data_IF_404860374237
#
_entry.id   IF_404860374237
#
_cell.length_a   1.000
_cell.length_b   1.000
_cell.length_c   1.000
_cell.angle_alpha   90.00
_cell.angle_beta   90.00
_cell.angle_gamma   90.00
#
_symmetry.space_group_name_H-M   'P 1'
#
loop_
_entity.id
_entity.type
_entity.pdbx_description
1 polymer ?
#
# COMPACT_ATOMS: atom_id res chain seq x y z
N UNK A 1 19.07 9.20 -20.95
CA UNK A 1 19.42 8.35 -19.76
C UNK A 1 18.48 9.13 -18.54
N UNK A 2 17.47 10.22 -18.36
CA UNK A 2 16.33 10.17 -17.57
C UNK A 2 15.65 9.32 -17.61
N UNK A 3 14.67 9.24 -19.01
CA UNK A 3 13.76 8.37 -19.31
C UNK A 3 13.60 6.78 -19.24
N UNK A 4 15.15 6.78 -19.39
CA UNK A 4 15.71 5.26 -19.30
C UNK A 4 15.53 4.99 -17.25
N UNK A 5 15.82 6.06 -16.44
CA UNK A 5 15.80 5.99 -15.61
C UNK A 5 14.30 5.96 -14.61
N UNK A 6 13.52 6.49 -14.91
CA UNK A 6 12.27 6.83 -15.12
C UNK A 6 11.44 5.23 -15.66
N UNK A 7 11.82 4.34 -16.48
CA UNK A 7 11.50 3.48 -16.63
C UNK A 7 11.51 2.22 -15.89
N UNK A 8 12.80 2.71 -15.59
CA UNK A 8 13.54 1.48 -14.88
C UNK A 8 12.86 1.20 -13.22
N UNK A 9 12.70 2.44 -12.64
CA UNK A 9 11.80 2.48 -11.58
C UNK A 9 10.37 2.74 -11.57
N UNK A 10 9.76 2.81 -12.07
CA UNK A 10 8.59 2.62 -12.67
C UNK A 10 8.50 1.10 -12.96
N UNK A 11 9.20 0.28 -13.44
CA UNK A 11 8.90 -0.93 -13.76
C UNK A 11 9.19 -1.81 -12.16
N UNK A 12 10.17 -1.34 -11.49
CA UNK A 12 10.48 -1.62 -9.77
C UNK A 12 9.52 -1.57 -9.71
N UNK A 13 8.81 -0.27 -9.27
CA UNK A 13 7.91 -0.10 -8.14
C UNK A 13 6.18 -0.74 -8.81
N UNK A 14 6.32 -0.86 -10.30
CA UNK A 14 5.24 -2.19 -10.55
C UNK A 14 5.63 -3.73 -9.84
N UNK A 15 6.88 -3.93 -10.02
CA UNK A 15 7.01 -5.39 -9.86
C UNK A 15 6.51 -5.05 -8.28
N UNK A 16 7.61 -4.15 -7.49
CA UNK A 16 7.35 -4.25 -5.70
C UNK A 16 5.62 -4.37 -5.49
N UNK A 17 5.25 -3.45 -6.81
CA UNK A 17 3.49 -3.47 -5.92
C UNK A 17 3.13 -4.80 -5.99
N UNK A 18 3.23 -5.63 -7.42
CA UNK A 18 3.01 -6.38 -7.50
C UNK A 18 3.33 -8.01 -6.73
N UNK A 19 4.40 -8.04 -5.95
CA UNK A 19 4.91 -8.75 -4.79
C UNK A 19 3.49 -8.57 -3.93
N UNK A 20 3.88 -7.40 -3.45
CA UNK A 20 3.09 -6.98 -1.63
C UNK A 20 1.41 -7.40 -2.38
N UNK A 21 1.04 -7.09 -3.21
CA UNK A 21 -0.53 -7.33 -3.65
C UNK A 21 -0.82 -8.65 -3.73
N UNK A 22 0.53 -9.83 -4.05
CA UNK A 22 0.05 -10.87 -4.14
C UNK A 22 -0.11 -11.40 -2.74
N UNK A 23 1.17 -11.18 -1.87
CA UNK A 23 1.02 -11.40 -0.86
C UNK A 23 0.19 -11.18 0.14
N UNK A 24 -0.33 -9.93 0.10
CA UNK A 24 -1.35 -9.76 0.55
C UNK A 24 -3.57 -9.48 0.39
N UNK A 25 -3.29 -10.74 -0.68
CA UNK A 25 -4.38 -11.25 -1.65
C UNK A 25 -5.26 -12.03 -0.22
N UNK A 26 -4.61 -12.93 -0.06
CA UNK A 26 -5.17 -14.21 1.22
C UNK A 26 -5.52 -12.98 2.33
N UNK A 27 -4.69 -12.52 3.13
CA UNK A 27 -4.84 -11.68 4.33
C UNK A 27 -6.17 -10.55 4.21
N UNK A 28 -6.09 -9.93 2.93
CA UNK A 28 -7.48 -8.81 2.95
C UNK A 28 -8.63 -9.45 2.92
N UNK A 29 -8.63 -10.45 2.16
CA UNK A 29 -10.03 -11.44 1.88
C UNK A 29 -10.63 -12.24 2.96
N UNK A 30 -9.56 -12.56 3.79
CA UNK A 30 -9.96 -13.29 5.21
C UNK A 30 -10.66 -12.11 5.67
N UNK A 31 -9.86 -11.15 5.83
CA UNK A 31 -10.14 -9.95 6.78
C UNK A 31 -12.00 -9.61 6.11
N UNK A 32 -12.22 -9.04 5.25
CA UNK A 32 -12.95 -9.17 4.60
C UNK A 32 -14.79 -9.83 4.67
N UNK A 33 -14.10 -10.96 4.21
CA UNK A 33 -15.28 -12.18 4.36
C UNK A 33 -15.58 -12.16 6.14
N UNK A 34 -15.04 -12.13 7.11
CA UNK A 34 -15.52 -12.02 8.43
C UNK A 34 -16.31 -11.17 8.32
N UNK A 35 -16.23 -9.53 7.84
CA UNK A 35 -17.00 -8.28 8.07
C UNK A 35 -17.96 -7.90 7.19
N UNK A 36 -18.04 -8.91 6.61
CA UNK A 36 -18.89 -8.24 4.87
C UNK A 36 -19.29 -9.51 4.29
N UNK A 37 -20.55 -9.36 3.82
CA UNK A 37 -21.38 -10.29 3.36
C UNK A 37 -20.34 -10.83 1.88
N UNK A 38 -20.26 -12.23 1.47
CA UNK A 38 -19.71 -13.12 0.30
C UNK A 38 -19.97 -12.50 -0.97
N UNK A 39 -20.62 -11.57 -1.54
CA UNK A 39 -20.48 -10.65 -2.71
C UNK A 39 -20.01 -9.72 -2.83
N UNK A 40 -20.45 -8.43 -1.58
CA UNK A 40 -19.87 -7.28 -1.12
C UNK A 40 -18.43 -7.33 -0.74
N UNK A 41 -18.10 -8.25 0.05
CA UNK A 41 -16.51 -8.98 0.35
C UNK A 41 -15.47 -8.95 -0.51
N UNK A 42 -16.05 -9.98 -2.23
CA UNK A 42 -15.17 -9.89 -3.18
C UNK A 42 -15.11 -8.48 -3.96
N UNK A 43 -15.91 -7.39 -3.91
CA UNK A 43 -16.10 -6.66 -4.72
C UNK A 43 -14.98 -5.58 -3.86
N UNK A 44 -15.31 -5.19 -2.59
CA UNK A 44 -14.63 -4.35 -1.97
C UNK A 44 -12.44 -5.09 -2.08
N UNK A 45 -12.69 -6.06 -1.66
CA UNK A 45 -11.20 -6.66 -2.44
C UNK A 45 -11.00 -6.45 -3.51
N UNK A 46 -11.31 -6.60 -4.52
CA UNK A 46 -10.85 -5.93 -5.99
C UNK A 46 -10.48 -4.65 -5.91
N UNK A 47 -11.16 -3.87 -5.33
CA UNK A 47 -10.52 -2.58 -5.02
C UNK A 47 -10.06 -2.13 -4.65
N UNK A 48 -9.60 -2.99 -3.30
CA UNK A 48 -8.61 -2.78 -2.24
C UNK A 48 -7.35 -3.15 -3.29
N UNK A 49 -7.46 -4.19 -3.80
CA UNK A 49 -6.15 -4.75 -5.04
C UNK A 49 -5.74 -3.50 -5.44
N UNK A 50 -6.74 -3.00 -6.43
CA UNK A 50 -6.66 -1.86 -7.36
C UNK A 50 -5.89 -0.39 -6.75
N UNK A 51 -6.59 -0.09 -5.28
CA UNK A 51 -5.88 0.91 -4.85
C UNK A 51 -4.59 0.76 -4.02
N UNK A 52 -4.37 0.02 -3.53
CA UNK A 52 -2.71 -0.42 -3.36
C UNK A 52 -1.84 -0.74 -4.65
N UNK A 53 -2.35 -1.09 -6.14
CA UNK A 53 -1.08 -0.78 -7.31
C UNK A 53 -1.58 0.69 -7.44
N UNK A 54 -2.41 1.10 -7.52
CA UNK A 54 -2.06 2.96 -7.27
C UNK A 54 -1.52 3.78 -6.58
N UNK A 55 -1.56 3.47 -5.26
CA UNK A 55 -0.89 4.19 -4.20
C UNK A 55 0.50 3.57 -4.42
N UNK A 56 1.01 2.14 -4.63
CA UNK A 56 2.70 1.77 -4.80
C UNK A 56 3.22 2.62 -5.93
N UNK A 57 2.52 2.04 -7.10
CA UNK A 57 3.05 3.07 -8.06
C UNK A 57 3.38 4.49 -8.07
N UNK A 58 2.15 5.02 -7.52
CA UNK A 58 2.36 6.65 -7.38
C UNK A 58 3.20 6.96 -6.33
N UNK A 59 3.20 6.25 -5.02
CA UNK A 59 4.56 6.53 -4.24
C UNK A 59 5.83 6.26 -4.70
N UNK A 60 5.86 5.17 -5.19
CA UNK A 60 7.24 4.92 -5.91
C UNK A 60 8.08 5.53 -6.66
N UNK A 61 6.86 6.69 -7.63
CA UNK A 61 7.32 7.66 -8.45
C UNK A 61 7.00 8.66 -8.08
N UNK A 62 8.54 9.10 -7.28
CA UNK A 62 8.36 10.59 -6.58
C UNK A 62 8.57 11.66 -7.56
N UNK A 63 7.56 12.16 -8.06
CA UNK A 63 7.94 13.52 -8.64
C UNK A 63 7.90 14.85 -8.72
N UNK A 64 8.44 14.75 -7.24
CA UNK A 64 9.14 15.93 -5.99
C UNK A 64 10.52 16.42 -6.34
N UNK A 65 11.10 15.40 -6.43
CA UNK A 65 12.97 15.44 -7.35
C UNK A 65 12.95 15.60 -8.83
N UNK A 66 11.57 15.68 -9.72
CA UNK A 66 12.51 16.27 -10.90
C UNK A 66 12.40 17.64 -10.82
N UNK A 67 11.58 18.23 -9.79
CA UNK A 67 11.70 19.69 -9.57
C UNK A 67 13.30 20.50 -9.05
N UNK A 68 13.81 19.40 -8.27
CA UNK A 68 14.96 19.74 -7.90
C UNK A 68 16.19 19.38 -8.87
N UNK A 69 15.80 18.35 -10.39
CA UNK A 69 16.70 18.71 -11.21
C UNK A 69 16.31 19.99 -12.19
N UNK A 70 16.10 20.56 -11.70
CA UNK A 70 15.14 21.37 -12.83
C UNK A 70 15.40 23.18 -12.23
N UNK A 71 15.04 23.00 -10.98
CA UNK A 71 15.73 24.48 -9.97
C UNK A 71 16.84 24.07 -9.41
N UNK A 72 18.03 25.19 -9.86
CA UNK A 72 18.87 25.20 -9.59
C UNK A 72 19.41 25.24 -8.20
N UNK A 73 20.44 24.73 -7.22
CA UNK A 73 20.84 25.22 -6.42
C UNK A 73 21.09 26.29 -6.07
N UNK A 74 20.63 27.31 -5.22
CA UNK A 74 20.96 28.56 -4.88
C UNK A 74 22.55 28.48 -3.92
N UNK A 75 23.21 27.77 -4.20
CA UNK A 75 24.36 27.93 -3.65
C UNK A 75 25.68 27.88 -4.77
N UNK A 76 26.92 29.13 -5.00
CA UNK A 76 27.74 29.18 -5.71
C UNK A 76 28.61 28.32 -5.89
N UNK A 77 29.06 27.13 -5.20
CA UNK A 77 29.81 26.21 -5.68
C UNK A 77 29.07 25.09 -5.45
N UNK A 78 27.62 24.90 -6.44
CA UNK A 78 27.20 23.64 -6.37
C UNK A 78 27.53 22.92 -7.93
N UNK A 79 28.91 22.23 -8.11
CA UNK A 79 29.27 21.50 -9.07
C UNK A 79 27.98 20.77 -9.68
N UNK A 80 27.78 20.84 -10.94
CA UNK A 80 27.19 19.81 -12.10
C UNK A 80 27.33 18.16 -11.27
N UNK A 81 25.83 17.87 -10.97
CA UNK A 81 26.01 16.70 -10.15
C UNK A 81 26.06 15.96 -10.96
N UNK A 82 26.90 15.02 -11.23
CA UNK A 82 26.95 14.26 -12.52
C UNK A 82 26.59 12.77 -11.91
N UNK A 83 25.91 12.12 -12.77
CA UNK A 83 24.96 10.99 -12.48
C UNK A 83 26.32 9.90 -12.50
N UNK A 84 26.84 9.63 -11.04
CA UNK A 84 27.75 8.51 -10.88
C UNK A 84 27.14 7.08 -11.10
N UNK A 85 27.21 5.94 -11.27
CA UNK A 85 26.90 4.92 -11.64
C UNK A 85 26.47 4.53 -9.72
N UNK A 86 27.11 4.63 -9.18
CA UNK A 86 27.14 4.80 -7.23
C UNK A 86 25.37 5.51 -6.84
N UNK A 87 24.62 5.96 -7.75
CA UNK A 87 23.64 7.05 -7.89
C UNK A 87 22.26 6.20 -8.03
N UNK A 88 22.62 5.19 -9.18
CA UNK A 88 21.31 4.17 -9.36
C UNK A 88 20.78 3.41 -8.37
N UNK A 89 21.88 3.05 -7.66
CA UNK A 89 21.47 1.85 -6.84
C UNK A 89 20.68 2.48 -5.46
N UNK A 90 20.88 3.89 -5.12
CA UNK A 90 20.61 4.22 -4.54
C UNK A 90 18.89 4.92 -4.74
N UNK A 91 18.70 5.34 -6.43
CA UNK A 91 17.42 5.66 -6.85
C UNK A 91 16.61 4.37 -6.72
N UNK A 92 17.21 3.00 -6.91
CA UNK A 92 16.50 1.86 -7.12
C UNK A 92 16.11 1.41 -5.28
N UNK A 93 16.64 1.59 -4.52
CA UNK A 93 16.42 1.34 -3.22
C UNK A 93 15.31 2.10 -2.95
N UNK A 94 15.45 3.74 -3.12
CA UNK A 94 14.45 4.55 -2.78
C UNK A 94 13.57 4.28 -3.18
N UNK A 95 13.16 3.61 -4.07
CA UNK A 95 11.74 3.30 -5.06
C UNK A 95 11.42 2.36 -4.42
N UNK A 96 12.00 1.56 -3.62
CA UNK A 96 11.46 0.21 -3.61
C UNK A 96 10.81 0.35 -2.01
N UNK A 97 11.75 1.35 -1.09
CA UNK A 97 10.90 1.60 -0.03
C UNK A 97 10.27 2.55 0.29
N UNK A 98 10.02 3.95 -1.23
CA UNK A 98 8.74 4.39 -1.10
C UNK A 98 7.87 3.70 -1.36
N UNK A 99 7.62 2.80 -2.36
CA UNK A 99 6.71 1.69 -2.50
C UNK A 99 6.21 1.56 -1.42
N UNK A 100 7.08 0.74 -0.95
CA UNK A 100 6.56 -0.29 0.04
C UNK A 100 5.79 0.19 1.31
N UNK A 101 6.22 1.76 1.47
CA UNK A 101 5.93 2.78 2.53
C UNK A 101 4.43 3.27 2.22
N UNK A 102 4.44 3.78 0.74
CA UNK A 102 2.88 4.00 0.26
C UNK A 102 1.80 2.76 0.62
N UNK A 103 1.94 1.50 0.18
CA UNK A 103 1.51 0.34 0.66
C UNK A 103 1.00 0.22 1.82
N UNK A 104 2.40 0.43 2.90
CA UNK A 104 2.26 0.01 3.91
C UNK A 104 1.09 1.33 5.15
N UNK A 105 1.54 2.61 4.66
CA UNK A 105 0.11 3.48 5.00
C UNK A 105 -0.88 3.10 4.49
N UNK A 106 -0.93 3.01 3.55
CA UNK A 106 -2.59 2.63 3.27
C UNK A 106 -3.51 1.68 4.08
N UNK A 107 -2.50 0.38 4.12
CA UNK A 107 -2.72 -0.95 4.09
C UNK A 107 -3.00 -0.57 6.14
N UNK A 108 -2.21 0.09 6.62
CA UNK A 108 -2.35 0.57 8.22
C UNK A 108 -3.26 1.31 8.59
N UNK A 109 -3.89 2.12 7.82
CA UNK A 109 -5.29 2.79 7.78
C UNK A 109 -6.61 2.04 7.71
N UNK A 110 -6.23 1.27 6.55
CA UNK A 110 -7.50 0.27 6.40
C UNK A 110 -7.55 -0.63 7.00
N UNK A 111 -6.13 -1.64 7.51
CA UNK A 111 -6.12 -2.14 8.58
C UNK A 111 -7.05 -2.05 10.40
N UNK A 112 -6.88 -0.31 10.53
CA UNK A 112 -7.79 0.03 11.75
C UNK A 112 -8.78 0.29 11.25
N UNK A 113 -9.13 0.52 10.55
CA UNK A 113 -10.49 0.80 10.36
C UNK A 113 -11.53 -1.16 10.17
N UNK A 114 -10.80 -1.87 9.87
CA UNK A 114 -11.12 -3.46 9.17
C UNK A 114 -11.16 -3.90 10.75
N UNK A 115 -10.42 -3.55 11.93
CA UNK A 115 -10.11 -3.86 13.55
C UNK A 115 -11.34 -3.47 14.12
N UNK A 116 -11.47 -1.95 14.23
CA UNK A 116 -12.66 -1.36 14.49
C UNK A 116 -14.25 -2.46 14.06
N UNK A 117 -14.40 -2.56 12.65
CA UNK A 117 -15.65 -3.07 12.50
C UNK A 117 -15.58 -4.58 12.93
N UNK A 118 -14.54 -4.93 13.07
CA UNK A 118 -14.37 -6.62 13.53
C UNK A 118 -14.94 -6.65 15.05
N UNK A 119 -14.62 -5.62 15.46
CA UNK A 119 -14.34 -5.20 17.24
C UNK A 119 -16.16 -5.50 17.42
N UNK A 120 -17.10 -4.45 16.30
CA UNK A 120 -18.04 -4.01 16.88
C UNK A 120 -18.84 -5.55 16.23
N UNK A 121 -18.87 -6.29 14.76
CA UNK A 121 -19.29 -7.69 14.68
C UNK A 121 -19.25 -8.84 15.78
N UNK A 122 -18.22 -8.53 16.15
CA UNK A 122 -17.65 -9.53 17.32
C UNK A 122 -18.74 -9.99 18.54
N UNK A 123 -18.69 -8.42 19.27
CA UNK A 123 -19.32 -7.67 20.31
C UNK A 123 -20.75 -8.18 19.99
N UNK A 124 -21.49 -7.90 18.67
CA UNK A 124 -22.88 -8.34 18.60
C UNK A 124 -23.06 -9.75 18.29
N UNK A 125 -22.17 -10.70 17.68
CA UNK A 125 -22.39 -11.77 17.75
C UNK A 125 -22.04 -12.59 19.32
N UNK A 126 -21.52 -12.12 19.94
CA UNK A 126 -21.77 -12.39 21.38
C UNK A 126 -22.57 -11.99 22.09
N UNK A 127 -23.41 -10.98 22.02
CA UNK A 127 -24.51 -10.62 22.37
C UNK A 127 -25.78 -11.39 21.82
N UNK A 128 -25.84 -11.82 21.10
CA UNK A 128 -27.20 -13.15 20.58
C UNK A 128 -26.68 -14.19 20.75
N UNK A 129 -25.65 -14.92 21.38
CA UNK A 129 -25.21 -16.13 21.90
C UNK A 129 -26.33 -16.43 23.22
N UNK A 130 -26.38 -15.78 24.44
CA UNK A 130 -26.52 -16.33 25.30
C UNK A 130 -27.87 -15.66 25.83
N UNK A 131 -28.87 -16.47 26.96
CA UNK A 131 -28.85 -18.18 26.65
C UNK A 131 -30.30 -18.63 26.37
N UNK A 132 -30.79 -19.46 25.38
CA UNK A 132 -32.49 -20.14 25.94
C UNK A 132 -32.74 -20.81 26.91
N UNK A 133 -33.64 -20.04 27.42
CA UNK A 133 -34.14 -20.33 28.90
C UNK A 133 -34.24 -22.32 28.87
N UNK A 134 -33.98 -22.77 29.77
CA UNK A 134 -33.97 -24.81 30.06
C UNK A 134 -35.47 -24.02 30.35
N UNK A 135 -36.54 -24.64 29.98
CA UNK A 135 -37.83 -24.23 29.91
C UNK A 135 -38.15 -25.66 31.46
N UNK A 136 -38.67 -25.55 31.66
CA UNK A 136 -39.30 -26.44 33.45
C UNK A 136 -40.09 -27.32 32.30
N UNK A 137 -39.92 -28.65 32.59
CA UNK A 137 -40.42 -29.95 32.33
C UNK A 137 -39.99 -30.75 33.52
#
# INVERSE_FOLDING_TARGET
MFIALLGITFLIALAVSCVVVRLFRQPINAILERIISDPISRAWSRYLRFAMYVTGISSGVNLWKIEQYITAPQHKDSRIVELTKSRWVLEVYRTVIETLQGIAWMLLVFFVFALIAFVIVRVFELKHKSPEPAGPA
#
